data_IF_969423085903
#
_entry.id   IF_969423085903
#
_cell.length_a   1.000
_cell.length_b   1.000
_cell.length_c   1.000
_cell.angle_alpha   90.00
_cell.angle_beta   90.00
_cell.angle_gamma   90.00
#
_symmetry.space_group_name_H-M   'P 1'
#
loop_
_entity.id
_entity.type
_entity.pdbx_description
1 polymer ?
#
# COMPACT_ATOMS: atom_id res chain seq x y z
N UNK A 1 -42.93 12.08 -58.98
CA UNK A 1 -42.11 10.80 -58.28
C UNK A 1 -40.66 10.70 -58.12
N UNK A 2 -40.35 12.76 -57.75
CA UNK A 2 -38.91 12.86 -57.27
C UNK A 2 -38.89 13.00 -55.76
N UNK A 3 -39.51 13.69 -55.63
CA UNK A 3 -39.53 14.17 -54.25
C UNK A 3 -39.63 13.29 -53.08
N UNK A 4 -40.40 12.19 -53.07
CA UNK A 4 -40.30 11.25 -52.57
C UNK A 4 -39.58 10.44 -51.84
N UNK A 5 -38.00 10.20 -53.32
CA UNK A 5 -37.23 9.76 -53.02
C UNK A 5 -35.86 10.62 -52.24
N UNK A 6 -35.96 11.89 -52.40
CA UNK A 6 -35.22 12.81 -51.53
C UNK A 6 -35.43 12.93 -49.87
N UNK A 7 -36.60 12.59 -49.67
CA UNK A 7 -36.65 12.95 -48.46
C UNK A 7 -36.21 11.47 -47.65
N UNK A 8 -36.08 10.12 -48.49
CA UNK A 8 -35.61 9.21 -47.72
C UNK A 8 -34.63 9.05 -47.64
N UNK A 9 -33.75 9.46 -48.56
CA UNK A 9 -31.88 9.93 -48.59
C UNK A 9 -31.39 10.53 -47.23
N UNK A 10 -32.31 11.29 -47.21
CA UNK A 10 -31.85 12.61 -46.15
C UNK A 10 -31.86 12.28 -44.66
N UNK A 11 -33.84 11.10 -44.36
CA UNK A 11 -33.48 10.48 -43.61
C UNK A 11 -32.71 9.24 -42.67
N UNK A 12 -32.35 8.18 -44.38
CA UNK A 12 -30.96 7.76 -44.35
C UNK A 12 -29.73 7.91 -43.47
N UNK A 13 -29.71 9.39 -44.01
CA UNK A 13 -28.12 9.89 -43.28
C UNK A 13 -28.42 10.19 -41.98
N UNK A 14 -29.39 10.73 -41.40
CA UNK A 14 -29.56 11.31 -40.33
C UNK A 14 -29.48 10.12 -38.89
N UNK A 15 -29.99 9.10 -39.57
CA UNK A 15 -30.03 7.81 -38.71
C UNK A 15 -28.65 6.91 -38.51
N UNK A 16 -28.07 7.41 -39.96
CA UNK A 16 -26.76 6.65 -40.15
C UNK A 16 -25.63 7.48 -39.09
N UNK A 17 -25.90 8.79 -39.13
CA UNK A 17 -25.37 9.62 -38.39
C UNK A 17 -25.36 9.71 -36.97
N UNK A 18 -26.48 9.48 -36.34
CA UNK A 18 -27.27 9.36 -35.12
C UNK A 18 -26.13 8.22 -34.40
N UNK A 19 -26.14 6.79 -35.29
CA UNK A 19 -25.66 5.65 -34.85
C UNK A 19 -24.20 5.69 -34.96
N UNK A 20 -23.67 6.15 -35.64
CA UNK A 20 -22.51 7.04 -35.81
C UNK A 20 -21.89 7.52 -34.34
N UNK A 21 -22.96 8.33 -34.01
CA UNK A 21 -22.23 9.20 -32.82
C UNK A 21 -22.95 8.65 -31.61
N UNK A 22 -23.68 7.56 -31.06
CA UNK A 22 -24.17 6.64 -30.42
C UNK A 22 -22.54 5.48 -30.27
N UNK A 23 -21.66 5.29 -31.63
CA UNK A 23 -20.97 4.04 -31.45
C UNK A 23 -19.41 5.09 -30.55
N UNK A 24 -19.78 6.17 -31.07
CA UNK A 24 -18.58 7.06 -30.88
C UNK A 24 -18.50 7.65 -29.40
N UNK A 25 -19.75 7.40 -28.84
CA UNK A 25 -20.30 7.83 -27.34
C UNK A 25 -20.11 6.57 -26.40
N UNK A 26 -19.95 5.50 -26.97
CA UNK A 26 -19.54 4.07 -26.25
C UNK A 26 -18.41 3.87 -26.02
N UNK A 27 -18.34 3.99 -27.42
CA UNK A 27 -16.33 3.42 -27.61
C UNK A 27 -15.51 4.59 -26.49
N UNK A 28 -16.01 5.60 -26.38
CA UNK A 28 -15.38 6.91 -25.94
C UNK A 28 -15.74 6.29 -23.96
N UNK A 29 -16.94 6.43 -23.64
CA UNK A 29 -17.33 6.09 -22.26
C UNK A 29 -16.59 3.97 -22.01
N UNK A 30 -16.81 3.79 -22.29
CA UNK A 30 -15.54 2.03 -22.81
C UNK A 30 -13.99 2.75 -22.47
N UNK A 31 -13.36 3.49 -23.18
CA UNK A 31 -12.14 4.14 -22.82
C UNK A 31 -11.57 4.50 -21.62
N UNK A 32 -12.63 5.31 -21.36
CA UNK A 32 -12.42 5.88 -19.99
C UNK A 32 -12.70 4.53 -18.95
N UNK A 33 -12.03 4.01 -18.94
CA UNK A 33 -11.52 3.01 -17.66
C UNK A 33 -10.92 4.11 -16.62
N UNK A 34 -11.96 3.82 -15.62
CA UNK A 34 -12.27 5.32 -14.61
C UNK A 34 -10.61 4.48 -13.84
N UNK A 35 -9.67 5.05 -13.94
CA UNK A 35 -8.96 5.00 -13.59
C UNK A 35 -9.19 5.06 -12.09
N UNK A 36 -9.50 3.85 -11.05
CA UNK A 36 -9.42 3.87 -9.67
C UNK A 36 -8.56 4.55 -9.09
N UNK A 37 -8.81 5.11 -8.37
CA UNK A 37 -7.34 5.88 -7.35
C UNK A 37 -7.87 5.57 -6.49
N UNK A 38 -8.71 4.38 -5.97
CA UNK A 38 -8.76 3.34 -5.07
C UNK A 38 -7.63 1.99 -5.20
N UNK A 39 -7.28 1.65 -3.80
CA UNK A 39 -6.09 0.35 -3.16
C UNK A 39 -7.65 -0.83 -3.55
N UNK A 40 -7.97 -1.91 -4.31
CA UNK A 40 -8.87 -2.85 -4.64
C UNK A 40 -8.99 -3.99 -3.09
N UNK A 41 -9.74 -3.95 -2.89
CA UNK A 41 -9.73 -5.25 -1.79
C UNK A 41 -9.27 -6.33 -2.21
N UNK A 42 -8.19 -6.89 -1.29
CA UNK A 42 -7.53 -8.25 -1.55
C UNK A 42 -6.51 -8.36 -1.27
N UNK A 43 -5.39 -9.45 -1.49
CA UNK A 43 -3.96 -9.58 -0.67
C UNK A 43 -2.97 -9.11 -1.64
N UNK A 44 -2.21 -8.22 -1.06
CA UNK A 44 -1.26 -8.01 -1.53
C UNK A 44 0.28 -8.03 -0.67
N UNK A 45 1.24 -8.47 -1.48
CA UNK A 45 2.67 -8.68 -1.18
C UNK A 45 3.83 -7.28 -1.36
N UNK A 46 4.27 -6.89 -0.06
CA UNK A 46 4.67 -5.61 0.16
C UNK A 46 6.45 -6.20 -0.60
N UNK A 47 6.68 -5.74 -1.51
CA UNK A 47 7.35 -6.05 -2.65
C UNK A 47 9.12 -5.11 -2.03
N UNK A 48 9.15 -4.52 -1.62
CA UNK A 48 9.91 -3.31 -0.95
C UNK A 48 9.06 -2.03 -0.15
N UNK A 49 10.25 -1.66 0.75
CA UNK A 49 9.91 -0.74 1.57
C UNK A 49 11.30 0.25 1.34
N UNK A 50 10.89 1.42 0.68
CA UNK A 50 12.37 2.62 0.68
C UNK A 50 12.22 4.05 0.85
N UNK A 51 12.95 4.84 0.72
CA UNK A 51 12.75 6.50 0.45
C UNK A 51 12.11 6.67 -1.03
N UNK A 52 11.57 8.05 -1.06
CA UNK A 52 11.06 8.13 -2.69
C UNK A 52 12.06 8.86 -3.32
N UNK A 53 13.18 9.20 -3.08
CA UNK A 53 14.14 9.44 -3.40
C UNK A 53 15.32 8.20 -4.25
N UNK A 54 14.69 6.96 -3.34
CA UNK A 54 15.53 5.97 -4.18
C UNK A 54 14.38 4.94 -4.70
N UNK A 55 13.39 5.59 -5.52
CA UNK A 55 12.50 5.37 -6.62
C UNK A 55 13.63 3.88 -7.72
N UNK A 56 14.38 4.92 -8.02
CA UNK A 56 15.14 3.51 -9.40
C UNK A 56 16.32 3.34 -8.55
N UNK A 57 16.80 3.19 -7.57
CA UNK A 57 17.80 2.59 -6.98
C UNK A 57 16.93 1.44 -6.27
N UNK A 58 18.31 -0.08 -6.08
CA UNK A 58 18.12 -0.78 -4.61
C UNK A 58 18.36 -0.21 -3.51
N UNK A 59 18.19 1.03 -3.19
CA UNK A 59 19.06 0.83 -1.81
C UNK A 59 18.04 0.47 -0.58
N UNK A 60 18.10 0.00 0.45
CA UNK A 60 17.28 -0.33 1.72
C UNK A 60 17.60 0.85 2.82
N UNK A 61 16.21 1.06 3.09
CA UNK A 61 16.14 2.14 4.13
C UNK A 61 17.36 2.35 5.61
N UNK A 62 18.47 0.61 5.76
CA UNK A 62 18.81 0.44 6.71
C UNK A 62 20.39 1.09 5.74
N UNK A 63 20.65 0.78 4.72
CA UNK A 63 21.79 1.67 3.77
C UNK A 63 21.91 3.16 3.92
N UNK A 64 20.43 3.58 4.86
CA UNK A 64 21.02 4.97 4.73
C UNK A 64 21.37 5.13 6.82
N UNK A 65 21.02 4.67 7.55
CA UNK A 65 21.68 4.43 8.99
C UNK A 65 22.58 5.18 9.16
N UNK A 66 22.58 6.94 10.23
CA UNK A 66 24.32 7.28 10.27
C UNK A 66 24.29 6.19 11.85
N UNK A 67 25.40 6.61 12.13
CA UNK A 67 25.91 5.79 14.06
C UNK A 67 24.72 6.68 15.23
N UNK A 68 23.96 7.58 14.94
CA UNK A 68 23.08 8.23 15.75
C UNK A 68 21.79 7.79 15.41
N UNK A 69 21.64 7.27 14.25
CA UNK A 69 19.93 6.43 14.17
C UNK A 69 19.80 4.86 15.19
N UNK A 70 18.62 5.07 15.53
CA UNK A 70 18.55 3.56 16.02
C UNK A 70 17.95 2.57 15.15
N UNK A 71 19.02 1.72 14.78
CA UNK A 71 18.87 0.30 13.97
C UNK A 71 17.97 -0.44 14.02
N UNK A 72 17.45 -0.67 15.49
CA UNK A 72 16.45 -1.14 15.70
C UNK A 72 14.67 -0.80 15.19
N UNK A 73 14.63 0.34 15.15
CA UNK A 73 13.50 1.62 14.40
C UNK A 73 13.47 1.05 13.52
N UNK A 74 14.62 1.23 12.84
CA UNK A 74 14.78 1.16 11.01
C UNK A 74 14.05 -0.16 10.36
N UNK A 75 14.65 -0.79 11.62
CA UNK A 75 14.66 -2.68 10.70
C UNK A 75 13.02 -2.73 10.61
N UNK A 76 12.89 -2.39 12.02
CA UNK A 76 11.11 -2.85 12.52
C UNK A 76 10.54 -1.58 11.10
N UNK A 77 10.87 -0.63 10.87
CA UNK A 77 9.72 0.07 10.11
C UNK A 77 9.61 -0.27 8.46
N UNK A 78 11.14 -0.36 7.90
CA UNK A 78 11.45 -1.32 7.00
C UNK A 78 10.49 -2.63 6.88
N UNK A 79 10.60 -3.60 7.99
CA UNK A 79 10.23 -4.76 8.03
C UNK A 79 11.19 -5.87 7.20
N UNK A 80 12.13 -4.67 7.51
CA UNK A 80 13.90 -5.78 6.88
C UNK A 80 14.22 -6.47 7.90
N UNK A 81 13.88 -8.18 8.26
CA UNK A 81 14.04 -8.91 8.46
C UNK A 81 14.87 -10.28 8.09
N UNK A 82 16.33 -10.61 8.22
CA UNK A 82 16.45 -11.67 7.56
C UNK A 82 15.69 -12.91 7.70
N UNK A 83 14.86 -13.28 8.59
CA UNK A 83 14.19 -14.64 8.78
C UNK A 83 13.05 -14.22 7.75
N UNK A 84 12.49 -13.23 7.60
CA UNK A 84 11.21 -13.35 8.08
C UNK A 84 11.54 -13.49 5.87
N UNK A 85 10.13 -14.47 5.75
CA UNK A 85 10.17 -15.03 4.68
C UNK A 85 9.04 -14.54 3.61
N UNK A 86 7.70 -14.00 4.41
CA UNK A 86 7.05 -13.46 3.41
C UNK A 86 6.21 -12.05 4.06
N UNK A 87 5.67 -10.97 3.54
CA UNK A 87 5.43 -9.60 3.79
C UNK A 87 4.15 -9.52 3.39
N UNK A 88 2.87 -9.46 3.74
CA UNK A 88 1.87 -9.46 2.89
C UNK A 88 0.55 -8.23 3.55
N UNK A 89 0.49 -7.66 3.39
CA UNK A 89 -1.23 -6.49 3.78
C UNK A 89 -2.46 -7.31 3.08
N UNK A 90 -3.21 -7.49 3.78
CA UNK A 90 -4.86 -7.60 2.90
C UNK A 90 -5.81 -6.38 3.65
N UNK A 91 -6.26 -5.77 2.53
CA UNK A 91 -7.25 -4.76 2.59
C UNK A 91 -8.66 -5.37 2.11
N UNK A 92 -9.51 -5.13 3.54
CA UNK A 92 -10.90 -5.03 2.89
C UNK A 92 -11.79 -3.84 3.21
N UNK A 93 -12.86 -3.98 3.65
CA UNK A 93 -13.62 -2.76 3.49
C UNK A 93 -13.47 -2.07 4.48
N UNK A 94 -13.19 -2.64 5.73
CA UNK A 94 -12.80 -2.26 7.33
C UNK A 94 -11.77 -1.99 7.62
N UNK A 95 -10.71 -2.48 7.21
CA UNK A 95 -8.94 -2.62 7.86
C UNK A 95 -8.19 -2.88 7.07
N UNK A 96 -7.01 -2.90 7.10
CA UNK A 96 -5.49 -3.19 6.55
C UNK A 96 -4.82 -4.21 7.70
N UNK A 97 -4.71 -5.85 7.73
CA UNK A 97 -4.21 -6.78 7.84
C UNK A 97 -2.73 -6.78 7.43
N UNK A 98 -1.80 -6.26 8.25
CA UNK A 98 -0.48 -6.53 7.87
C UNK A 98 -0.12 -8.03 8.66
N UNK A 99 0.39 -8.61 7.68
CA UNK A 99 1.28 -10.05 8.19
C UNK A 99 2.87 -10.20 7.91
N UNK A 100 3.35 -10.46 8.62
CA UNK A 100 4.68 -10.94 8.54
C UNK A 100 4.88 -12.56 8.83
N UNK A 101 5.70 -12.99 7.97
CA UNK A 101 5.90 -14.53 8.12
C UNK A 101 7.09 -15.01 8.31
N UNK A 102 7.57 -15.76 9.25
CA UNK A 102 9.11 -16.29 9.04
C UNK A 102 8.68 -17.63 9.29
N UNK A 103 9.91 -18.38 9.06
CA UNK A 103 10.04 -19.96 8.68
C UNK A 103 8.54 -20.73 9.46
N UNK A 104 8.64 -19.99 10.91
CA UNK A 104 8.65 -21.14 12.56
C UNK A 104 7.10 -19.97 12.70
N UNK A 105 6.87 -19.17 12.43
CA UNK A 105 6.10 -17.88 13.14
C UNK A 105 5.36 -17.70 12.13
N UNK A 106 3.82 -17.07 12.32
CA UNK A 106 3.23 -15.99 11.70
C UNK A 106 2.76 -14.84 12.51
N UNK A 107 2.81 -13.31 12.41
CA UNK A 107 2.40 -12.35 13.52
C UNK A 107 2.07 -11.34 12.27
N UNK A 108 0.73 -11.17 12.70
CA UNK A 108 -0.46 -10.16 12.17
C UNK A 108 -1.03 -8.79 12.98
N UNK A 109 -0.94 -7.54 12.24
CA UNK A 109 -1.37 -6.47 12.58
C UNK A 109 -2.42 -6.32 12.02
N UNK A 110 -3.75 -5.56 12.81
CA UNK A 110 -5.34 -5.10 12.17
C UNK A 110 -5.26 -4.08 12.58
N UNK A 111 -5.18 -3.02 11.39
CA UNK A 111 -5.35 -1.84 11.35
C UNK A 111 -6.67 -1.41 10.23
N UNK A 112 -7.51 -0.50 11.34
CA UNK A 112 -9.16 0.16 10.88
C UNK A 112 -8.78 0.90 9.75
N UNK A 113 -9.43 0.32 9.16
CA UNK A 113 -9.40 1.56 8.02
C UNK A 113 -10.67 2.90 7.74
N UNK A 114 -9.83 4.16 7.66
CA UNK A 114 -10.77 5.31 8.13
C UNK A 114 -11.54 5.94 6.73
N UNK A 115 -10.51 5.70 5.67
CA UNK A 115 -11.24 5.85 3.99
C UNK A 115 -10.10 5.24 3.19
N UNK A 116 -10.30 4.71 1.89
CA UNK A 116 -9.85 4.83 0.69
C UNK A 116 -10.58 4.78 -0.25
N UNK A 117 -10.61 6.11 -0.64
CA UNK A 117 -11.25 7.11 -2.03
C UNK A 117 -10.24 8.27 -1.99
N UNK A 118 -10.39 8.50 -3.50
CA UNK A 118 -9.59 10.14 -3.78
C UNK A 118 -7.92 9.88 -4.36
N UNK A 119 -7.61 8.67 -4.19
CA UNK A 119 -6.00 8.38 -4.58
C UNK A 119 -5.48 8.49 -2.76
N UNK A 120 -6.51 7.99 -1.82
CA UNK A 120 -5.43 8.21 -0.25
C UNK A 120 -5.93 7.40 0.00
N UNK A 121 -5.51 6.04 1.06
CA UNK A 121 -5.80 5.22 1.93
C UNK A 121 -5.53 5.78 3.60
N UNK A 122 -6.31 5.81 4.40
CA UNK A 122 -6.25 6.14 5.85
C UNK A 122 -6.52 5.33 6.50
N UNK A 123 -5.57 5.14 7.61
CA UNK A 123 -5.77 3.73 8.58
C UNK A 123 -4.89 4.72 10.05
N UNK A 124 -6.10 4.01 11.18
CA UNK A 124 -5.78 4.37 12.38
C UNK A 124 -4.74 3.39 12.63
N UNK A 125 -3.59 3.78 13.23
CA UNK A 125 -3.01 3.16 13.89
C UNK A 125 -3.05 3.74 15.30
N UNK A 126 -3.78 4.33 16.05
CA UNK A 126 -3.95 4.79 17.24
C UNK A 126 -5.03 3.90 18.06
N UNK A 127 -5.63 2.78 17.88
CA UNK A 127 -6.29 2.46 18.33
C UNK A 127 -5.85 1.08 19.02
N UNK A 128 -6.46 0.63 19.87
CA UNK A 128 -6.53 -1.07 20.18
C UNK A 128 -6.10 -1.76 18.87
N UNK A 129 -4.62 -2.11 18.16
CA UNK A 129 -4.06 -2.75 17.09
C UNK A 129 -4.54 -4.08 17.68
N UNK A 130 -5.35 -4.83 17.24
CA UNK A 130 -5.64 -6.41 17.09
C UNK A 130 -4.59 -7.39 16.78
N UNK A 131 -4.24 -7.99 17.32
CA UNK A 131 -2.77 -8.56 17.01
C UNK A 131 -3.33 -10.04 17.19
N UNK A 132 -3.07 -10.85 16.03
CA UNK A 132 -2.98 -12.91 16.40
C UNK A 132 -1.86 -13.29 15.44
N UNK A 133 -1.62 -14.27 16.40
CA UNK A 133 -0.17 -15.08 16.42
C UNK A 133 -0.43 -16.33 16.43
N UNK A 134 0.17 -17.01 15.43
CA UNK A 134 0.17 -18.84 15.49
C UNK A 134 0.92 -19.10 16.74
N UNK A 135 2.99 -18.12 16.80
CA UNK A 135 3.86 -18.63 17.98
C UNK A 135 4.20 -17.24 18.22
N UNK A 136 5.40 -17.37 19.10
CA UNK A 136 6.08 -16.03 19.40
C UNK A 136 7.35 -16.03 18.36
N UNK A 137 7.00 -14.97 17.54
CA UNK A 137 8.16 -14.51 16.39
C UNK A 137 9.22 -13.59 17.14
N UNK A 138 10.56 -14.54 16.93
CA UNK A 138 11.69 -13.68 17.08
C UNK A 138 11.95 -13.38 15.76
N UNK A 139 12.31 -11.96 15.35
CA UNK A 139 12.89 -11.46 14.25
C UNK A 139 13.79 -11.01 14.16
N UNK A 140 15.19 -10.97 13.28
CA UNK A 140 16.37 -11.13 13.73
C UNK A 140 17.46 -10.63 12.24
N UNK A 141 17.98 -9.60 12.52
CA UNK A 141 18.27 -7.91 11.40
C UNK A 141 20.25 -8.57 11.70
N UNK A 142 21.07 -8.75 10.47
CA UNK A 142 22.24 -8.17 10.54
C UNK A 142 22.59 -7.47 10.56
N UNK A 143 23.41 -6.59 10.98
CA UNK A 143 23.47 -5.25 11.21
C UNK A 143 25.08 -4.72 11.49
N UNK A 144 25.97 -4.47 10.28
CA UNK A 144 27.51 -4.44 10.57
C UNK A 144 27.88 -5.57 11.22
N UNK A 145 27.94 -6.65 10.37
CA UNK A 145 28.11 -7.91 11.24
C UNK A 145 27.87 -8.34 12.70
N UNK A 146 27.01 -7.62 13.23
CA UNK A 146 26.36 -8.20 14.25
C UNK A 146 24.99 -8.71 14.09
N UNK A 147 24.92 -10.04 14.54
CA UNK A 147 23.29 -10.43 14.32
C UNK A 147 22.22 -9.71 15.68
N UNK A 148 21.36 -8.80 15.43
CA UNK A 148 20.74 -8.16 16.24
C UNK A 148 19.49 -9.13 16.71
N UNK A 149 18.58 -9.22 17.43
CA UNK A 149 17.27 -9.79 18.02
C UNK A 149 16.28 -8.98 18.45
N UNK A 150 15.01 -8.86 18.07
CA UNK A 150 14.28 -8.06 17.87
C UNK A 150 12.86 -8.49 18.18
N UNK A 151 12.50 -7.96 19.54
CA UNK A 151 11.62 -8.33 20.48
C UNK A 151 11.92 -9.70 20.95
N UNK A 152 12.60 -10.11 22.19
CA UNK A 152 13.02 -11.26 22.49
C UNK A 152 11.72 -12.02 23.21
N UNK A 153 10.80 -11.04 23.21
CA UNK A 153 9.45 -11.51 24.35
C UNK A 153 8.41 -12.49 22.92
N UNK A 154 8.50 -12.23 21.71
CA UNK A 154 8.34 -12.96 20.72
C UNK A 154 6.52 -12.34 20.30
N UNK A 155 6.38 -10.98 21.15
CA UNK A 155 5.34 -9.71 20.71
C UNK A 155 6.17 -9.20 19.47
N UNK A 156 5.15 -8.61 18.72
CA UNK A 156 5.60 -7.84 17.04
C UNK A 156 4.92 -6.60 17.63
N UNK A 157 5.01 -6.44 19.06
CA UNK A 157 5.19 -5.47 19.93
C UNK A 157 3.67 -5.15 20.44
N UNK A 158 3.18 -5.94 21.78
CA UNK A 158 2.37 -5.99 22.21
C UNK A 158 1.84 -4.65 23.23
N UNK A 159 2.45 -3.38 22.41
CA UNK A 159 1.28 -1.87 22.46
C UNK A 159 1.21 -1.93 21.25
N UNK A 160 0.46 -0.74 21.50
CA UNK A 160 0.29 0.48 20.57
C UNK A 160 1.42 1.39 20.52
N UNK A 161 2.12 1.28 21.67
CA UNK A 161 3.68 1.79 21.25
C UNK A 161 4.53 1.41 20.12
N UNK A 162 4.30 0.53 19.89
CA UNK A 162 5.08 0.05 18.52
C UNK A 162 4.83 1.03 17.44
N UNK A 163 3.34 1.71 17.37
CA UNK A 163 3.09 3.03 16.33
C UNK A 163 3.15 4.31 17.40
N UNK A 164 2.74 4.01 18.33
CA UNK A 164 2.81 5.19 19.55
C UNK A 164 3.58 5.95 19.73
N UNK A 165 4.99 4.82 19.87
CA UNK A 165 6.23 5.57 20.35
C UNK A 165 6.88 5.95 18.55
N UNK A 166 6.96 5.36 17.77
CA UNK A 166 7.25 5.74 16.48
C UNK A 166 6.55 7.09 15.81
N UNK A 167 5.14 6.97 16.24
CA UNK A 167 4.14 8.38 15.73
C UNK A 167 4.27 8.98 16.77
N UNK A 168 4.95 9.64 17.37
CA UNK A 168 4.99 10.30 18.82
C UNK A 168 3.43 11.71 18.31
N UNK A 169 2.38 11.70 18.78
CA UNK A 169 1.42 13.19 18.96
C UNK A 169 0.36 12.57 19.05
N UNK A 170 -0.65 12.88 19.78
CA UNK A 170 -1.91 13.08 20.20
C UNK A 170 -2.99 13.15 19.17
N UNK A 171 -2.55 14.01 18.08
CA UNK A 171 -3.21 14.45 17.07
C UNK A 171 -3.03 13.60 15.94
N UNK A 172 -1.94 12.90 15.21
CA UNK A 172 -1.94 12.32 13.95
C UNK A 172 -1.39 10.81 14.30
N UNK A 173 -2.22 10.56 15.09
CA UNK A 173 -2.63 8.23 14.67
C UNK A 173 -3.15 7.72 13.39
N UNK A 174 -3.55 8.93 12.49
CA UNK A 174 -4.03 8.35 11.28
C UNK A 174 -2.76 8.92 10.45
N UNK A 175 -2.14 7.41 9.55
CA UNK A 175 -1.59 7.48 9.03
C UNK A 175 -2.29 7.91 7.46
N UNK A 176 -2.07 8.31 6.53
CA UNK A 176 -2.70 8.46 4.87
C UNK A 176 -1.38 8.44 3.92
N UNK A 177 -1.79 7.57 3.41
CA UNK A 177 -0.71 7.05 2.24
C UNK A 177 -1.56 8.02 0.83
N UNK A 178 -0.95 8.37 0.01
CA UNK A 178 -1.13 8.44 -1.16
C UNK A 178 -1.10 7.19 -1.85
N UNK A 179 -2.10 6.96 -3.01
CA UNK A 179 -1.76 5.32 -4.14
C UNK A 179 -1.26 5.93 -4.86
N UNK A 180 -0.85 5.36 -6.16
CA UNK A 180 -0.38 5.18 -7.07
C UNK A 180 -0.68 3.74 -8.11
N UNK A 181 -1.15 3.95 -8.69
CA UNK A 181 -1.15 2.46 -9.57
C UNK A 181 -0.41 2.47 -10.92
N UNK A 182 0.56 1.15 -11.64
CA UNK A 182 1.02 1.20 -12.41
C UNK A 182 1.06 -0.30 -12.16
N UNK A 183 0.34 -0.58 -13.12
CA UNK A 183 0.32 -2.12 -14.01
C UNK A 183 0.16 -3.48 -12.86
N UNK A 184 -0.52 -3.72 -12.19
CA UNK A 184 -0.88 -4.23 -10.68
C UNK A 184 0.22 -3.94 -9.64
N UNK A 185 0.78 -3.08 -9.63
CA UNK A 185 1.59 -2.55 -8.68
C UNK A 185 1.14 -1.35 -7.59
N UNK A 186 1.13 -0.98 -6.57
CA UNK A 186 0.25 -0.19 -6.35
C UNK A 186 1.61 0.46 -5.41
N UNK A 187 1.73 1.55 -5.28
CA UNK A 187 2.78 2.88 -4.24
C UNK A 187 1.74 3.48 -3.28
N UNK A 188 1.98 2.81 -1.90
CA UNK A 188 1.57 3.67 -1.10
C UNK A 188 2.59 4.83 -0.81
N UNK A 189 2.65 6.17 -0.73
CA UNK A 189 3.87 7.09 -0.04
C UNK A 189 3.34 7.67 1.25
N UNK A 190 4.30 7.47 1.97
CA UNK A 190 3.97 8.13 3.34
C UNK A 190 4.52 9.32 3.77
N UNK A 191 4.30 10.39 4.37
CA UNK A 191 4.79 11.60 4.93
C UNK A 191 5.05 11.37 5.85
N UNK A 192 6.85 11.58 6.53
CA UNK A 192 7.50 11.55 7.47
C UNK A 192 7.84 12.34 8.05
N UNK A 193 6.92 13.33 8.09
CA UNK A 193 7.72 14.79 8.69
C UNK A 193 7.89 15.11 10.33
N UNK A 194 7.42 14.35 10.88
CA UNK A 194 7.70 14.04 11.99
C UNK A 194 8.71 13.53 13.16
N UNK A 195 9.70 12.80 12.49
CA UNK A 195 10.55 11.38 12.54
C UNK A 195 11.95 11.79 13.34
N UNK A 196 12.51 11.51 14.12
CA UNK A 196 14.43 11.74 14.43
C UNK A 196 14.67 10.83 13.96
N UNK A 197 14.39 9.43 13.48
CA UNK A 197 14.82 8.32 13.53
C UNK A 197 15.38 7.33 12.11
N UNK A 198 14.79 8.06 11.27
CA UNK A 198 14.68 7.91 9.75
C UNK A 198 14.95 9.64 8.91
N UNK A 199 15.81 9.04 7.99
CA UNK A 199 16.71 10.14 7.49
C UNK A 199 16.27 10.39 5.91
N UNK A 200 14.87 9.93 6.16
CA UNK A 200 13.84 10.20 4.60
C UNK A 200 12.34 10.87 5.11
N UNK A 201 11.98 11.73 3.29
CA UNK A 201 10.32 12.71 4.10
C UNK A 201 9.69 12.18 3.58
N UNK A 202 9.85 11.07 2.71
CA UNK A 202 7.95 10.08 2.13
C UNK A 202 9.26 9.03 2.02
N UNK A 203 8.15 7.79 2.70
CA UNK A 203 8.52 6.15 2.80
C UNK A 203 7.47 5.85 1.70
N UNK A 204 7.87 5.15 0.47
CA UNK A 204 7.20 4.17 0.03
C UNK A 204 7.00 2.41 0.23
N UNK A 205 5.78 2.25 -0.01
CA UNK A 205 5.64 0.54 -0.10
C UNK A 205 5.48 0.37 -1.55
N UNK A 206 6.23 -0.32 -2.06
CA UNK A 206 5.70 -1.43 -3.42
C UNK A 206 5.12 -2.15 -3.10
N UNK A 207 3.62 -2.16 -3.68
CA UNK A 207 2.63 -3.35 -2.93
C UNK A 207 2.48 -3.92 -4.15
N UNK A 208 2.46 -5.89 -4.29
CA UNK A 208 2.05 -6.27 -5.53
C UNK A 208 0.84 -7.33 -5.37
N UNK A 209 0.03 -6.97 -6.08
CA UNK A 209 -1.65 -7.54 -5.88
C UNK A 209 -1.34 -9.29 -5.77
N UNK A 210 -1.91 -9.98 -5.32
CA UNK A 210 -1.45 -11.30 -5.23
C UNK A 210 -2.37 -12.10 -5.80
N UNK A 211 -2.34 -12.81 -7.15
CA UNK A 211 -3.56 -13.75 -7.75
C UNK A 211 -4.21 -14.28 -6.61
N UNK A 212 -5.55 -14.02 -6.75
CA UNK A 212 -6.12 -14.63 -6.41
C UNK A 212 -6.21 -16.09 -7.38
N UNK A 213 -5.83 -17.03 -6.65
CA UNK A 213 -5.62 -17.93 -6.98
C UNK A 213 -6.93 -18.77 -7.18
N UNK A 214 -7.70 -19.11 -8.46
CA UNK A 214 -9.26 -19.44 -8.58
C UNK A 214 -9.18 -21.02 -8.58
#
# INVERSE_FOLDING_TARGET
>A
MKIILWRLSDMNKRVIFSISILLLFTLYVLKVKNISSQLPSGSYSIERIYCASDTDNNKTLLERYDKNDDVELIASYSFDFDNVVSKKIEIDSRRALLTLNTVDCSSSVSLPLLSNQDGFIRLDFGKEVAYERDKQCVFLKTTHGKLRRFNEEGDFYSRSEFLTEYWPLEGDRIVSASIVNKSDTYFLSFLNERRKYISCDVIVWKLKRMSQDL
#
